data_IF_882949005443
#
_entry.id   IF_882949005443
#
_cell.length_a   1.000
_cell.length_b   1.000
_cell.length_c   1.000
_cell.angle_alpha   90.00
_cell.angle_beta   90.00
_cell.angle_gamma   90.00
#
_symmetry.space_group_name_H-M   'P 1'
#
loop_
_entity.id
_entity.type
_entity.pdbx_description
1 polymer ?
#
# COMPACT_ATOMS: atom_id res chain seq x y z
N UNK A 1 -3.73 41.46 -7.58
CA UNK A 1 -3.23 40.20 -8.98
C UNK A 1 -2.94 39.40 -7.92
N UNK A 2 -3.67 38.13 -7.98
CA UNK A 2 -3.55 36.81 -6.96
C UNK A 2 -1.86 36.08 -7.73
N UNK A 3 -0.61 35.95 -7.37
CA UNK A 3 0.20 35.35 -7.84
C UNK A 3 0.32 33.96 -7.73
N UNK A 4 -0.87 33.60 -9.34
CA UNK A 4 -0.76 31.46 -9.35
C UNK A 4 0.92 31.20 -9.94
N UNK A 5 1.48 30.40 -9.22
CA UNK A 5 2.53 29.65 -9.27
C UNK A 5 2.08 28.17 -9.44
N UNK A 6 2.85 28.12 -10.99
CA UNK A 6 2.24 26.28 -11.65
C UNK A 6 3.77 25.45 -11.33
N UNK A 7 3.81 24.60 -10.55
CA UNK A 7 4.62 23.43 -9.78
C UNK A 7 4.45 22.06 -10.44
N UNK A 8 5.35 21.49 -10.43
CA UNK A 8 5.18 19.95 -10.32
C UNK A 8 6.68 19.33 -9.52
N UNK A 9 5.45 18.67 -8.79
CA UNK A 9 6.22 17.42 -7.52
C UNK A 9 5.79 16.44 -8.19
N UNK A 10 7.70 15.44 -7.45
CA UNK A 10 7.42 14.19 -7.59
C UNK A 10 6.35 14.04 -6.27
N UNK A 11 5.40 12.50 -6.57
CA UNK A 11 4.62 11.99 -5.73
C UNK A 11 5.06 10.29 -5.63
N UNK A 12 5.17 10.30 -4.32
CA UNK A 12 6.09 8.57 -3.54
C UNK A 12 4.79 7.87 -3.32
N UNK A 13 4.56 6.71 -3.78
CA UNK A 13 3.57 5.67 -3.14
C UNK A 13 2.37 5.59 -4.34
N UNK A 14 2.46 5.84 -5.26
CA UNK A 14 1.61 6.05 -6.08
C UNK A 14 1.76 4.39 -6.78
N UNK A 15 0.53 4.01 -6.47
CA UNK A 15 0.65 2.32 -7.40
C UNK A 15 -0.61 2.05 -8.20
N UNK A 16 -1.74 3.32 -8.24
CA UNK A 16 -2.65 2.89 -8.85
C UNK A 16 -3.32 4.05 -9.34
N UNK A 17 -4.61 4.21 -10.67
CA UNK A 17 -5.02 5.10 -11.09
C UNK A 17 -6.09 5.87 -9.90
N UNK A 18 -7.02 4.95 -9.04
CA UNK A 18 -7.38 5.59 -8.20
C UNK A 18 -6.80 6.21 -6.74
N UNK A 19 -5.23 5.98 -6.94
CA UNK A 19 -4.35 6.79 -5.60
C UNK A 19 -3.97 8.23 -6.24
N UNK A 20 -3.71 8.56 -7.90
CA UNK A 20 -3.91 9.65 -8.57
C UNK A 20 -4.99 10.06 -8.55
N UNK A 21 -5.95 9.72 -8.45
CA UNK A 21 -7.06 10.32 -8.44
C UNK A 21 -7.45 11.02 -6.91
N UNK A 22 -7.03 10.45 -5.95
CA UNK A 22 -7.06 10.72 -4.56
C UNK A 22 -6.16 11.99 -3.89
N UNK A 23 -4.58 11.75 -4.83
CA UNK A 23 -4.18 13.04 -4.67
C UNK A 23 -4.50 14.28 -4.82
N UNK A 24 -5.03 13.86 -6.72
CA UNK A 24 -5.82 15.03 -7.11
C UNK A 24 -6.97 15.84 -5.98
N UNK A 25 -7.79 15.07 -6.15
CA UNK A 25 -8.86 15.17 -4.81
C UNK A 25 -8.86 16.44 -3.51
N UNK A 26 -7.51 16.01 -3.22
CA UNK A 26 -7.22 16.24 -1.74
C UNK A 26 -6.29 17.36 -2.21
N UNK A 27 -5.74 17.75 -3.00
CA UNK A 27 -4.91 18.62 -3.62
C UNK A 27 -6.35 19.59 -3.65
N UNK A 28 -6.78 19.76 -4.71
CA UNK A 28 -7.85 20.71 -5.34
C UNK A 28 -8.58 20.75 -3.93
N UNK A 29 -8.65 20.36 -2.84
CA UNK A 29 -9.83 20.90 -1.59
C UNK A 29 -8.97 21.63 -1.04
N UNK A 30 -7.51 22.21 -1.13
CA UNK A 30 -7.04 23.06 -0.41
C UNK A 30 -7.04 24.41 -1.07
N UNK A 31 -7.37 25.41 0.25
CA UNK A 31 -7.23 26.76 0.12
C UNK A 31 -6.52 27.50 -0.91
N UNK A 32 -6.52 27.91 -2.04
CA UNK A 32 -5.25 28.76 -2.83
C UNK A 32 -5.34 27.57 -3.78
N UNK A 33 -5.52 26.87 -4.13
CA UNK A 33 -5.03 25.71 -5.29
C UNK A 33 -6.31 25.89 -6.20
N UNK A 34 -5.69 26.53 -7.82
CA UNK A 34 -6.54 26.46 -8.63
C UNK A 34 -7.09 24.91 -8.96
N UNK A 35 -5.98 24.80 -9.88
CA UNK A 35 -6.24 22.90 -10.14
C UNK A 35 -5.33 22.28 -9.70
N UNK A 36 -5.21 21.34 -10.31
CA UNK A 36 -4.03 19.98 -9.91
C UNK A 36 -4.63 18.66 -10.75
N UNK A 37 -3.44 18.24 -10.82
CA UNK A 37 -3.55 17.04 -11.84
C UNK A 37 -2.45 16.14 -11.71
N UNK A 38 -2.26 14.73 -11.54
CA UNK A 38 -1.50 13.93 -11.52
C UNK A 38 -1.38 12.94 -12.74
N UNK A 39 0.03 12.79 -13.00
CA UNK A 39 0.13 11.66 -14.26
C UNK A 39 1.33 10.62 -13.59
N UNK A 40 0.41 9.43 -13.50
CA UNK A 40 0.81 8.43 -12.28
C UNK A 40 1.88 7.57 -13.55
N UNK A 41 1.77 7.53 -14.66
CA UNK A 41 3.39 7.05 -15.19
C UNK A 41 4.76 7.69 -15.28
N UNK A 42 4.60 9.03 -14.68
CA UNK A 42 5.81 9.61 -14.23
C UNK A 42 5.67 10.06 -12.79
N UNK A 43 4.48 9.57 -11.82
CA UNK A 43 4.74 10.02 -10.42
C UNK A 43 4.64 11.49 -10.57
N UNK A 44 4.26 12.41 -10.86
CA UNK A 44 4.40 14.07 -10.47
C UNK A 44 3.07 14.42 -10.43
N UNK A 45 2.69 15.18 -9.49
CA UNK A 45 1.62 15.95 -9.38
C UNK A 45 2.19 17.39 -9.92
N UNK A 46 1.00 18.18 -11.16
CA UNK A 46 1.00 19.49 -11.31
C UNK A 46 -0.13 20.26 -10.59
N UNK A 47 0.68 21.44 -10.11
CA UNK A 47 -0.49 22.17 -9.19
C UNK A 47 -0.40 23.65 -9.56
N UNK A 48 -1.61 23.90 -9.88
CA UNK A 48 -1.47 25.79 -9.98
C UNK A 48 -2.01 26.08 -8.80
N UNK A 49 -1.27 26.89 -7.96
CA UNK A 49 -1.99 27.47 -7.02
C UNK A 49 -0.89 28.88 -6.70
N UNK A 50 -1.71 29.61 -5.48
CA UNK A 50 -1.68 31.07 -5.49
C UNK A 50 -0.28 30.92 -3.55
N UNK A 51 0.69 31.48 -4.14
CA UNK A 51 1.95 31.24 -3.26
C UNK A 51 1.11 31.65 -2.01
N UNK A 52 0.61 32.89 -2.11
CA UNK A 52 0.84 34.04 -1.04
C UNK A 52 -0.42 33.56 -0.11
N UNK A 53 -1.31 32.14 -0.16
CA UNK A 53 -2.45 31.62 0.39
C UNK A 53 -1.82 30.13 1.06
N UNK A 54 -1.33 29.17 0.22
CA UNK A 54 -1.00 27.97 0.21
C UNK A 54 0.50 27.44 -0.11
N UNK A 55 1.14 27.20 0.71
CA UNK A 55 2.55 26.42 0.86
C UNK A 55 2.76 25.16 0.18
N UNK A 56 4.17 25.19 -0.43
CA UNK A 56 4.55 23.61 -0.96
C UNK A 56 4.48 22.73 0.25
N UNK A 57 4.63 23.02 1.73
CA UNK A 57 4.65 22.37 2.83
C UNK A 57 3.10 21.71 3.15
N UNK A 58 2.51 22.85 3.24
CA UNK A 58 0.73 22.40 3.25
C UNK A 58 0.34 21.52 2.52
N UNK A 59 0.63 21.98 1.31
CA UNK A 59 0.38 20.86 0.17
C UNK A 59 1.07 19.43 0.11
N UNK A 60 2.32 19.11 0.79
CA UNK A 60 2.78 18.08 0.74
C UNK A 60 2.43 17.54 2.74
N UNK A 61 1.80 18.09 3.40
CA UNK A 61 0.79 17.54 4.59
C UNK A 61 -0.19 17.11 4.34
N UNK A 62 -1.38 17.75 3.54
CA UNK A 62 -2.24 16.97 2.51
C UNK A 62 -2.27 15.70 2.08
N UNK A 63 -0.99 15.54 1.03
CA UNK A 63 -0.73 14.30 0.54
C UNK A 63 -0.01 12.85 1.58
N UNK A 64 0.20 13.51 2.56
CA UNK A 64 0.72 12.70 3.29
C UNK A 64 -0.25 12.30 4.36
N UNK A 65 -1.45 13.25 4.55
CA UNK A 65 -2.61 12.49 5.49
C UNK A 65 -3.25 11.72 4.97
N UNK A 66 -3.62 11.17 3.57
CA UNK A 66 -3.87 10.27 2.45
C UNK A 66 -2.57 8.95 2.24
N UNK A 67 -1.42 9.40 3.11
CA UNK A 67 -0.93 8.14 2.80
C UNK A 67 0.53 8.37 2.05
N UNK A 68 0.45 9.39 1.30
CA UNK A 68 1.25 9.99 0.20
C UNK A 68 2.85 10.13 0.03
N UNK A 69 3.46 10.61 -0.20
CA UNK A 69 4.73 11.85 0.33
C UNK A 69 4.98 12.76 -1.24
N UNK A 70 5.36 13.72 -1.16
CA UNK A 70 5.42 15.09 -1.72
C UNK A 70 6.65 15.82 -1.71
N UNK A 71 7.85 15.39 -2.83
CA UNK A 71 8.98 15.68 -2.84
C UNK A 71 9.21 17.42 -3.45
N UNK A 72 9.45 18.73 -2.39
CA UNK A 72 8.99 19.81 -2.47
C UNK A 72 10.34 20.76 -3.05
N UNK A 73 11.44 19.49 -2.26
CA UNK A 73 12.72 21.12 -2.54
C UNK A 73 13.42 20.46 -4.08
N UNK A 74 13.39 21.38 -4.29
CA UNK A 74 14.41 22.25 -5.96
C UNK A 74 15.74 21.87 -6.33
N UNK A 75 16.48 22.31 -4.98
CA UNK A 75 17.37 22.11 -4.91
C UNK A 75 18.62 21.07 -4.92
N UNK A 76 17.99 20.10 -4.44
CA UNK A 76 18.65 18.32 -4.30
C UNK A 76 17.63 17.58 -4.45
N UNK A 77 16.44 17.76 -5.48
CA UNK A 77 15.32 17.55 -5.46
C UNK A 77 15.94 15.70 -6.57
N UNK A 78 16.53 15.30 -7.24
CA UNK A 78 16.77 14.21 -8.03
C UNK A 78 17.85 13.22 -7.26
N UNK A 79 18.73 13.63 -6.47
CA UNK A 79 19.46 12.94 -5.78
C UNK A 79 18.40 12.75 -4.68
N UNK A 80 17.97 13.66 -3.88
CA UNK A 80 17.04 12.76 -2.85
C UNK A 80 15.70 11.85 -3.28
N UNK A 81 15.15 12.22 -4.65
CA UNK A 81 14.64 11.40 -4.80
C UNK A 81 14.84 10.33 -5.58
N UNK A 82 16.27 9.99 -6.31
CA UNK A 82 16.91 8.73 -6.13
C UNK A 82 16.89 7.95 -5.07
N UNK A 83 17.53 8.63 -4.09
CA UNK A 83 18.09 8.34 -2.86
C UNK A 83 16.86 7.48 -1.84
N UNK A 84 15.46 8.44 -1.77
CA UNK A 84 14.19 7.50 -1.45
C UNK A 84 13.60 6.80 -2.27
N UNK A 85 13.54 6.80 -3.73
CA UNK A 85 12.95 5.69 -4.41
C UNK A 85 14.12 4.19 -4.45
N UNK A 86 15.21 4.52 -4.28
CA UNK A 86 16.12 3.50 -3.80
C UNK A 86 16.22 2.48 -2.08
N UNK A 87 15.70 3.47 -1.65
CA UNK A 87 15.70 3.08 0.04
C UNK A 87 13.71 2.48 -0.33
N UNK A 88 13.04 3.17 -1.05
CA UNK A 88 11.57 2.49 -1.15
C UNK A 88 11.42 1.19 -1.51
N UNK A 89 12.31 0.82 -2.87
CA UNK A 89 12.66 -0.15 -3.69
C UNK A 89 13.32 -1.35 -2.53
N UNK A 90 14.24 -0.94 -2.00
CA UNK A 90 15.23 -2.54 -0.74
C UNK A 90 13.92 -2.55 0.10
N UNK A 91 13.07 -1.47 0.96
CA UNK A 91 12.21 -1.88 1.58
C UNK A 91 10.93 -2.95 1.26
N UNK A 92 10.55 -2.57 0.26
CA UNK A 92 9.99 -3.48 -1.04
C UNK A 92 10.10 -4.40 -1.14
N UNK A 93 11.33 -5.28 -1.37
CA UNK A 93 12.01 -6.19 -1.52
C UNK A 93 11.77 -7.12 -0.25
N UNK A 94 12.47 -6.45 0.72
CA UNK A 94 12.70 -7.49 1.89
C UNK A 94 11.33 -7.56 2.67
N UNK A 95 10.34 -6.62 2.39
CA UNK A 95 8.93 -7.29 2.99
C UNK A 95 8.33 -8.24 1.71
N UNK A 96 8.85 -8.28 0.62
CA UNK A 96 8.17 -9.09 -0.64
C UNK A 96 8.67 -10.63 -0.18
N UNK A 97 10.61 -10.60 -0.11
CA UNK A 97 11.11 -11.87 0.61
C UNK A 97 10.30 -12.51 1.66
N UNK A 98 10.33 -11.72 2.96
CA UNK A 98 9.92 -12.36 4.00
C UNK A 98 8.30 -12.65 3.85
N UNK A 99 7.68 -12.20 3.08
CA UNK A 99 5.88 -12.62 2.34
C UNK A 99 6.39 -14.00 2.01
N UNK A 100 6.93 -14.16 1.05
CA UNK A 100 7.39 -15.60 0.15
C UNK A 100 7.80 -16.72 1.15
N UNK A 101 8.72 -16.43 2.18
CA UNK A 101 9.21 -17.05 2.81
C UNK A 101 8.48 -17.52 4.06
N UNK A 102 7.59 -17.25 4.42
CA UNK A 102 6.20 -17.30 4.95
C UNK A 102 4.89 -18.22 4.51
N UNK A 103 4.67 -17.28 3.56
CA UNK A 103 3.20 -17.53 2.60
C UNK A 103 3.40 -19.32 1.55
N UNK A 104 4.92 -18.91 1.27
CA UNK A 104 4.88 -20.87 0.85
C UNK A 104 4.76 -21.91 1.67
N UNK A 105 5.42 -21.83 3.00
CA UNK A 105 5.11 -23.00 3.85
C UNK A 105 3.84 -23.01 4.39
N UNK A 106 2.92 -21.92 4.66
CA UNK A 106 1.51 -21.52 4.81
C UNK A 106 0.74 -22.01 3.64
N UNK A 107 1.16 -22.16 2.64
CA UNK A 107 0.17 -22.30 1.07
C UNK A 107 0.58 -24.14 1.10
N UNK A 108 1.53 -24.58 1.53
CA UNK A 108 1.79 -25.64 1.17
C UNK A 108 1.16 -26.29 2.60
N UNK A 109 0.91 -26.30 3.98
CA UNK A 109 0.22 -26.36 4.68
C UNK A 109 -1.66 -26.73 4.72
N UNK A 110 -1.77 -25.23 3.69
CA UNK A 110 -3.31 -25.37 3.74
C UNK A 110 -3.73 -26.04 2.57
N UNK A 111 -2.93 -26.70 1.68
CA UNK A 111 -2.89 -27.66 0.41
C UNK A 111 -3.02 -29.22 0.86
N UNK A 112 -1.49 -29.42 1.60
CA UNK A 112 -1.82 -30.81 1.90
C UNK A 112 -2.11 -31.84 3.24
N UNK A 113 -1.89 -30.50 4.74
CA UNK A 113 -2.12 -31.37 5.80
C UNK A 113 -3.60 -30.76 6.14
N UNK A 114 -4.81 -30.15 5.74
CA UNK A 114 -5.51 -29.21 6.86
C UNK A 114 -5.94 -30.47 7.31
N UNK A 115 -5.81 -31.97 7.25
CA UNK A 115 -6.35 -33.21 8.25
C UNK A 115 -5.74 -32.90 9.36
N UNK A 116 -4.62 -32.47 9.61
CA UNK A 116 -3.71 -32.95 10.37
C UNK A 116 -3.81 -32.02 11.20
N UNK A 117 -4.19 -32.50 12.77
CA UNK A 117 -4.02 -32.33 14.52
C UNK A 117 -3.46 -31.12 14.52
N UNK A 118 -3.96 -29.64 15.05
CA UNK A 118 -3.23 -28.46 15.16
C UNK A 118 -2.36 -28.13 14.11
N UNK A 119 -2.62 -28.28 12.66
CA UNK A 119 -1.98 -27.56 11.44
C UNK A 119 -2.79 -25.75 11.68
N UNK A 120 -3.61 -25.51 12.12
CA UNK A 120 -4.36 -24.37 12.37
C UNK A 120 -3.76 -23.58 13.18
N UNK A 121 -2.82 -24.04 14.09
CA UNK A 121 -2.10 -23.35 15.21
C UNK A 121 -0.29 -22.65 14.43
N UNK A 122 0.11 -23.27 13.75
CA UNK A 122 1.28 -23.36 13.00
C UNK A 122 1.18 -22.46 12.06
N UNK A 123 -0.09 -22.67 10.96
CA UNK A 123 -0.44 -21.59 10.08
C UNK A 123 -0.75 -20.42 10.58
N UNK A 124 -1.54 -20.24 11.79
CA UNK A 124 -1.61 -18.98 12.48
C UNK A 124 -0.43 -18.12 12.74
N UNK A 125 0.63 -19.04 13.47
CA UNK A 125 2.03 -18.26 13.93
C UNK A 125 2.80 -18.11 12.74
N UNK A 126 2.71 -19.04 11.51
CA UNK A 126 3.70 -18.17 10.28
C UNK A 126 3.03 -17.65 9.25
N UNK A 127 1.46 -17.02 9.55
CA UNK A 127 0.26 -15.87 8.97
C UNK A 127 1.13 -14.60 9.55
N UNK A 128 1.44 -14.56 10.61
CA UNK A 128 1.80 -13.63 11.69
C UNK A 128 2.68 -12.65 11.14
N UNK A 129 4.09 -12.89 10.89
CA UNK A 129 4.69 -12.61 10.41
C UNK A 129 4.36 -11.48 8.89
N UNK A 130 3.64 -12.10 7.64
CA UNK A 130 3.58 -11.76 6.93
C UNK A 130 2.23 -10.31 7.07
N UNK A 131 1.65 -10.63 7.64
CA UNK A 131 0.11 -9.78 7.99
C UNK A 131 1.17 -8.60 8.74
N UNK A 132 1.82 -8.52 9.59
CA UNK A 132 2.19 -7.34 10.51
C UNK A 132 3.21 -7.02 10.25
N UNK A 133 4.14 -7.53 9.53
CA UNK A 133 5.69 -6.55 8.83
C UNK A 133 5.60 -6.62 7.56
N UNK A 134 5.33 -7.57 6.89
CA UNK A 134 4.99 -7.41 4.89
C UNK A 134 3.93 -6.91 4.94
N UNK A 135 2.73 -7.02 5.25
CA UNK A 135 1.12 -6.23 5.14
C UNK A 135 1.09 -4.70 5.58
N UNK A 136 2.06 -4.79 6.65
CA UNK A 136 2.01 -3.71 7.43
C UNK A 136 1.44 -1.80 7.05
N UNK A 137 2.36 -2.26 5.74
CA UNK A 137 1.89 -0.71 4.77
C UNK A 137 0.42 -0.86 4.61
N UNK A 138 -0.28 -1.79 3.97
CA UNK A 138 -1.76 -1.71 3.61
C UNK A 138 -2.20 -1.45 4.85
N UNK A 139 -2.31 -2.24 5.86
CA UNK A 139 -3.49 -1.67 7.07
C UNK A 139 -3.56 -0.18 7.26
N UNK A 140 -2.15 0.25 7.59
CA UNK A 140 -1.32 1.75 7.67
C UNK A 140 -2.41 2.66 6.68
N UNK A 141 -2.03 2.36 5.22
CA UNK A 141 -2.91 3.13 4.20
C UNK A 141 -4.37 3.13 4.12
N UNK A 142 -4.56 1.84 4.13
CA UNK A 142 -6.11 1.90 4.08
C UNK A 142 -7.06 2.36 5.61
N UNK A 143 -6.49 2.26 6.65
CA UNK A 143 -6.80 3.49 7.55
C UNK A 143 -6.77 5.09 7.55
N UNK A 144 -5.67 5.38 6.82
CA UNK A 144 -5.44 6.63 6.91
C UNK A 144 -6.76 7.10 5.73
N UNK A 145 -6.83 6.01 4.44
CA UNK A 145 -7.92 6.29 3.33
C UNK A 145 -9.46 6.54 3.94
N UNK A 146 -9.62 5.34 4.80
CA UNK A 146 -10.93 5.18 5.35
C UNK A 146 -11.47 6.91 6.40
N UNK A 147 -10.17 7.28 6.93
CA UNK A 147 -10.81 8.62 7.62
C UNK A 147 -10.43 9.88 6.20
N UNK A 148 -10.62 9.55 5.59
CA UNK A 148 -10.66 10.63 4.29
C UNK A 148 -11.87 10.35 3.40
N UNK A 149 -12.68 9.03 3.57
CA UNK A 149 -13.56 8.52 2.90
C UNK A 149 -13.48 8.31 1.71
N UNK A 150 -11.98 7.83 1.17
CA UNK A 150 -11.14 7.57 0.18
C UNK A 150 -10.99 6.12 0.46
N UNK A 151 -11.22 5.52 -0.91
CA UNK A 151 -10.41 3.67 -1.00
C UNK A 151 -9.33 3.35 -2.02
N UNK A 152 -8.42 2.79 -2.11
CA UNK A 152 -7.20 2.03 -2.84
C UNK A 152 -7.57 0.94 -2.97
N UNK A 153 -6.57 0.63 -3.97
CA UNK A 153 -5.99 -0.91 -3.55
C UNK A 153 -5.21 -1.64 -2.45
N UNK A 154 -4.70 -0.89 -1.87
CA UNK A 154 -4.46 -1.30 -0.30
C UNK A 154 -5.27 -1.55 0.62
N UNK A 155 -6.72 -0.78 0.81
CA UNK A 155 -7.68 -0.58 1.32
C UNK A 155 -8.52 -2.14 1.11
N UNK A 156 -8.51 -2.27 -0.20
CA UNK A 156 -9.20 -3.55 -0.51
C UNK A 156 -8.41 -4.98 0.14
N UNK A 157 -6.94 -4.89 -0.32
CA UNK A 157 -6.01 -5.80 0.32
C UNK A 157 -6.42 -5.74 2.03
N UNK A 158 -6.42 -4.71 2.85
CA UNK A 158 -6.93 -4.57 3.74
C UNK A 158 -7.54 -5.63 4.41
N UNK A 159 -8.95 -4.97 4.41
CA UNK A 159 -9.99 -5.33 4.24
C UNK A 159 -10.21 -6.83 4.15
N UNK A 160 -9.86 -7.65 2.64
CA UNK A 160 -10.04 -8.68 2.19
C UNK A 160 -8.72 -9.80 3.59
N UNK A 161 -8.19 -9.69 3.63
CA UNK A 161 -7.05 -10.03 4.29
C UNK A 161 -7.53 -10.18 5.50
N UNK A 162 -7.98 -9.03 6.08
CA UNK A 162 -8.67 -9.08 7.99
C UNK A 162 -9.64 -9.71 7.99
N UNK A 163 -10.30 -10.17 7.12
CA UNK A 163 -11.82 -10.96 6.83
C UNK A 163 -11.21 -12.16 7.18
N UNK A 164 -10.65 -12.19 6.07
CA UNK A 164 -9.84 -14.19 5.95
C UNK A 164 -9.17 -14.39 7.47
N UNK A 165 -8.49 -13.49 7.95
CA UNK A 165 -7.26 -14.03 9.05
C UNK A 165 -8.37 -14.27 10.07
N UNK A 166 -9.47 -12.86 10.11
CA UNK A 166 -10.40 -12.96 11.52
C UNK A 166 -11.16 -14.02 11.67
N UNK A 167 -11.80 -14.64 10.38
CA UNK A 167 -12.68 -15.41 9.95
C UNK A 167 -11.50 -17.08 10.70
N UNK A 168 -10.55 -17.12 10.09
CA UNK A 168 -9.66 -18.32 10.51
C UNK A 168 -9.11 -18.39 12.06
N UNK A 169 -8.90 -17.16 12.51
CA UNK A 169 -8.62 -17.24 13.55
C UNK A 169 -9.79 -17.41 14.87
N UNK A 170 -11.19 -17.30 14.55
CA UNK A 170 -12.11 -17.49 14.86
C UNK A 170 -12.59 -19.20 15.12
N UNK A 171 -12.17 -19.73 13.98
CA UNK A 171 -12.48 -21.17 13.77
C UNK A 171 -11.36 -22.00 14.14
N UNK A 172 -10.12 -21.16 14.63
CA UNK A 172 -8.85 -21.93 14.96
C UNK A 172 -9.33 -22.01 16.42
N UNK A 173 -9.90 -20.44 17.46
CA UNK A 173 -9.98 -20.72 18.77
C UNK A 173 -11.53 -21.59 19.18
N UNK A 174 -12.63 -21.07 18.16
CA UNK A 174 -13.81 -22.08 18.54
C UNK A 174 -14.40 -23.18 17.73
N UNK A 175 -13.68 -24.06 17.29
CA UNK A 175 -13.75 -25.05 16.26
C UNK A 175 -15.39 -25.83 16.49
N UNK A 176 -15.23 -25.96 17.92
CA UNK A 176 -16.59 -26.85 18.63
C UNK A 176 -17.81 -26.42 18.39
N UNK A 177 -17.83 -24.65 17.90
CA UNK A 177 -19.15 -23.97 17.65
C UNK A 177 -19.42 -24.89 16.23
N UNK A 178 -18.52 -25.05 15.11
CA UNK A 178 -18.93 -25.83 13.94
C UNK A 178 -19.31 -27.31 14.10
N UNK A 179 -18.55 -27.63 14.83
CA UNK A 179 -18.65 -28.94 14.88
C UNK A 179 -19.89 -29.72 15.36
N UNK A 180 -20.68 -28.82 16.79
CA UNK A 180 -22.13 -29.08 16.84
C UNK A 180 -22.88 -28.85 15.69
N UNK A 181 -22.77 -28.27 14.80
CA UNK A 181 -23.37 -27.90 13.68
C UNK A 181 -23.36 -29.45 12.54
N UNK A 182 -22.30 -29.92 12.39
CA UNK A 182 -22.10 -31.23 12.04
C UNK A 182 -20.92 -30.52 10.52
N UNK A 183 -20.42 -29.34 10.77
CA UNK A 183 -19.35 -28.54 9.89
C UNK A 183 -18.20 -28.56 10.14
N UNK A 184 -17.25 -29.09 9.38
CA UNK A 184 -15.62 -28.88 9.91
C UNK A 184 -15.63 -27.19 9.61
N UNK A 185 -14.44 -26.91 10.74
CA UNK A 185 -13.57 -25.14 10.72
C UNK A 185 -12.86 -25.17 9.86
N UNK A 186 -12.95 -24.82 8.13
CA UNK A 186 -12.02 -24.64 7.57
C UNK A 186 -11.41 -23.25 7.71
N UNK A 187 -9.98 -22.79 7.90
CA UNK A 187 -9.19 -21.65 8.03
C UNK A 187 -8.92 -21.24 6.70
N UNK A 188 -8.31 -19.68 6.07
CA UNK A 188 -8.20 -18.96 4.93
C UNK A 188 -6.73 -18.38 5.41
N UNK A 189 -5.84 -18.75 6.18
CA UNK A 189 -4.64 -18.19 6.40
C UNK A 189 -3.55 -17.95 5.18
N UNK A 190 -3.68 -19.16 4.40
CA UNK A 190 -3.29 -19.51 3.07
C UNK A 190 -4.07 -18.62 1.95
N UNK A 191 -4.26 -18.09 2.28
CA UNK A 191 -5.04 -16.88 1.28
C UNK A 191 -4.98 -15.77 1.73
N UNK A 192 -5.15 -15.40 2.59
CA UNK A 192 -4.55 -14.06 3.54
C UNK A 192 -2.92 -14.03 2.79
N UNK A 193 -2.20 -14.76 3.29
CA UNK A 193 -1.13 -14.50 3.75
C UNK A 193 0.01 -14.47 1.72
N UNK A 194 -1.00 -15.74 0.85
CA UNK A 194 -0.59 -15.42 -0.57
C UNK A 194 -1.07 -14.08 -1.06
N UNK A 195 -2.13 -13.66 -1.05
CA UNK A 195 -2.92 -12.11 -1.25
C UNK A 195 -2.00 -10.85 -1.19
N UNK A 196 -1.22 -11.16 0.01
CA UNK A 196 0.08 -10.19 0.09
C UNK A 196 0.91 -10.26 -0.31
N UNK A 197 1.32 -11.61 -0.88
CA UNK A 197 2.67 -11.91 -0.90
C UNK A 197 2.60 -11.36 -2.95
N UNK A 198 1.77 -11.78 -3.01
CA UNK A 198 1.47 -11.52 -4.97
C UNK A 198 1.15 -10.04 -4.52
N UNK A 199 0.69 -9.14 -3.96
CA UNK A 199 0.64 -7.93 -4.59
C UNK A 199 1.84 -7.13 -3.87
N UNK A 200 2.15 -7.74 -2.83
CA UNK A 200 3.67 -7.17 -2.58
C UNK A 200 4.97 -7.08 -4.24
N UNK A 201 4.38 -8.57 -5.11
CA UNK A 201 5.34 -8.85 -6.06
C UNK A 201 5.39 -7.33 -7.00
N UNK A 202 3.40 -7.52 -7.29
CA UNK A 202 2.75 -6.40 -8.32
C UNK A 202 4.08 -5.27 -8.09
N UNK A 203 3.87 -4.59 -6.17
CA UNK A 203 4.10 -3.49 -6.58
C UNK A 203 5.88 -3.42 -6.69
N UNK A 204 6.14 -4.73 -6.74
CA UNK A 204 7.63 -4.27 -6.74
C UNK A 204 8.27 -4.43 -8.32
N UNK A 205 7.61 -5.18 -9.42
CA UNK A 205 7.35 -5.32 -10.38
C UNK A 205 7.49 -3.77 -10.84
N UNK A 206 6.07 -3.38 -10.74
CA UNK A 206 6.45 -2.10 -11.13
C UNK A 206 6.84 -0.58 -10.79
N UNK A 207 7.44 -0.65 -9.08
CA UNK A 207 8.79 0.15 -9.17
C UNK A 207 9.65 -0.09 -9.54
N UNK A 208 10.18 -0.73 -10.10
CA UNK A 208 11.08 -1.55 -11.37
C UNK A 208 10.96 -1.44 -12.67
N UNK A 209 9.68 -1.15 -13.06
CA UNK A 209 9.55 -0.50 -14.03
C UNK A 209 9.65 0.70 -14.10
N UNK A 210 8.83 1.71 -13.67
CA UNK A 210 9.11 3.19 -13.41
C UNK A 210 10.29 3.41 -13.51
N UNK A 211 11.37 2.99 -12.71
CA UNK A 211 12.94 3.53 -12.39
C UNK A 211 13.39 2.98 -14.23
N UNK A 212 12.73 1.97 -14.85
CA UNK A 212 13.60 2.06 -16.49
C UNK A 212 12.93 3.57 -16.84
N UNK A 213 12.02 3.84 -17.05
CA UNK A 213 11.21 4.92 -17.77
C UNK A 213 11.72 6.12 -17.55
N UNK A 214 11.98 6.44 -16.04
CA UNK A 214 12.46 7.75 -15.87
C UNK A 214 13.55 7.82 -16.20
N UNK A 215 15.02 6.97 -16.08
CA UNK A 215 16.13 7.06 -16.98
C UNK A 215 16.06 7.67 -18.66
N UNK A 216 14.82 6.75 -19.09
CA UNK A 216 15.08 6.47 -20.38
C UNK A 216 14.52 8.15 -20.55
N UNK A 217 13.72 8.56 -20.15
CA UNK A 217 13.17 10.42 -20.76
C UNK A 217 14.05 11.26 -20.28
N UNK A 218 15.23 10.97 -19.27
CA UNK A 218 15.73 11.73 -18.92
C UNK A 218 17.61 11.90 -19.82
N UNK A 219 17.34 10.89 -20.74
CA UNK A 219 18.25 11.04 -21.94
C UNK A 219 17.86 11.69 -23.11
#
# INVERSE_FOLDING_TARGET
MSKITKKVYPVMGMHCAACANNVEKIVKKQEGVEDASVNLAAAVLTVDFNSDVVSPEQLKDAVMKIGFDLIIDEDNSMEEQEEAEHSYYEQLQRKTVVAWIFALPVAFMGMFFMDFPGINWWMLVLSLPVLFYSGHAFYVNAWKQAKHFTSNMDTLVALSTSIAFLFSLFNTLYPRFWYEQGLEPHVYYEAATVIIAFVLVGKLMEEKAKGKTSMAIRK
#
